data_IF_797569312674
#
_entry.id   IF_797569312674
#
_cell.length_a   1.000
_cell.length_b   1.000
_cell.length_c   1.000
_cell.angle_alpha   90.00
_cell.angle_beta   90.00
_cell.angle_gamma   90.00
#
_symmetry.space_group_name_H-M   'P 1'
#
loop_
_entity.id
_entity.type
_entity.pdbx_description
1 polymer ?
#
# COMPACT_ATOMS: atom_id res chain seq x y z
N UNK A 1 -22.51 -28.48 -6.58
CA UNK A 1 -21.96 -29.24 -7.92
C UNK A 1 -21.51 -31.09 -7.10
N UNK A 2 -22.20 -32.20 -7.29
CA UNK A 2 -21.45 -32.84 -7.00
C UNK A 2 -20.16 -33.38 -8.31
N UNK A 3 -19.33 -33.91 -8.32
CA UNK A 3 -18.29 -34.58 -8.56
C UNK A 3 -18.46 -35.61 -9.22
N UNK A 4 -17.70 -35.90 -10.75
CA UNK A 4 -18.60 -37.19 -11.25
C UNK A 4 -17.60 -38.29 -10.62
N UNK A 5 -17.76 -39.53 -10.46
CA UNK A 5 -17.30 -40.43 -10.20
C UNK A 5 -15.80 -40.96 -10.14
N UNK A 6 -15.11 -40.16 -11.96
CA UNK A 6 -14.31 -40.41 -12.08
C UNK A 6 -13.38 -38.98 -11.38
N UNK A 7 -13.50 -38.17 -11.33
CA UNK A 7 -13.10 -36.44 -11.47
C UNK A 7 -12.59 -36.65 -9.56
N UNK A 8 -13.57 -37.47 -8.95
CA UNK A 8 -13.66 -38.32 -7.45
C UNK A 8 -12.08 -38.70 -7.20
N UNK A 9 -12.32 -40.17 -8.22
CA UNK A 9 -11.13 -41.02 -7.96
C UNK A 9 -9.67 -40.84 -8.78
N UNK A 10 -9.59 -39.92 -9.74
CA UNK A 10 -8.60 -38.53 -9.84
C UNK A 10 -8.10 -38.03 -8.79
N UNK A 11 -9.07 -36.89 -8.21
CA UNK A 11 -9.00 -36.57 -6.74
C UNK A 11 -8.01 -37.50 -5.67
N UNK A 12 -8.58 -38.12 -5.34
CA UNK A 12 -8.09 -39.31 -4.26
C UNK A 12 -6.66 -39.26 -4.92
N UNK A 13 -6.49 -40.06 -6.13
CA UNK A 13 -5.37 -40.71 -6.45
C UNK A 13 -4.47 -39.50 -6.63
N UNK A 14 -4.80 -37.92 -6.92
CA UNK A 14 -3.81 -37.07 -6.56
C UNK A 14 -3.63 -36.72 -5.17
N UNK A 15 -4.35 -36.51 -4.38
CA UNK A 15 -3.54 -36.41 -3.04
C UNK A 15 -2.99 -37.42 -2.24
N UNK A 16 -3.24 -38.51 -3.18
CA UNK A 16 -2.16 -39.28 -2.25
C UNK A 16 -0.63 -39.42 -2.78
N UNK A 17 -0.51 -38.52 -3.79
CA UNK A 17 0.96 -38.56 -4.06
C UNK A 17 0.99 -36.84 -3.06
N UNK A 18 2.05 -36.95 -2.14
CA UNK A 18 2.31 -35.68 -1.43
C UNK A 18 3.26 -34.87 -2.39
N UNK A 19 4.34 -35.30 -2.92
CA UNK A 19 4.65 -34.21 -3.68
C UNK A 19 3.97 -33.68 -4.25
N UNK A 20 2.74 -33.90 -5.46
CA UNK A 20 1.75 -33.28 -6.27
C UNK A 20 1.15 -32.41 -5.26
N UNK A 21 0.56 -32.82 -3.86
CA UNK A 21 -0.12 -32.26 -3.22
C UNK A 21 0.69 -30.60 -2.61
N UNK A 22 1.39 -31.27 -2.03
CA UNK A 22 2.57 -29.77 -1.77
C UNK A 22 2.86 -28.95 -2.67
N UNK A 23 2.54 -29.52 -4.18
CA UNK A 23 3.48 -28.45 -4.98
C UNK A 23 2.01 -27.87 -5.62
N UNK A 24 1.00 -28.40 -5.24
CA UNK A 24 -0.32 -27.69 -5.83
C UNK A 24 -0.51 -27.16 -4.64
N UNK A 25 -0.22 -26.81 -3.67
CA UNK A 25 -0.27 -26.13 -1.83
C UNK A 25 0.08 -24.81 -2.74
N UNK A 26 1.18 -25.01 -2.91
CA UNK A 26 2.42 -24.06 -2.81
C UNK A 26 2.80 -23.02 -3.64
N UNK A 27 2.08 -23.41 -5.22
CA UNK A 27 1.85 -23.34 -6.20
C UNK A 27 0.19 -22.17 -5.85
N UNK A 28 -0.76 -22.50 -5.49
CA UNK A 28 -1.80 -22.03 -4.82
C UNK A 28 -1.29 -20.89 -4.40
N UNK A 29 -0.97 -20.58 -2.96
CA UNK A 29 -0.74 -19.79 -2.30
C UNK A 29 0.55 -18.52 -2.61
N UNK A 30 1.68 -18.87 -3.83
CA UNK A 30 2.12 -17.81 -4.25
C UNK A 30 1.46 -17.27 -5.79
N UNK A 31 0.93 -18.26 -6.38
CA UNK A 31 -0.59 -17.84 -7.33
C UNK A 31 -1.52 -16.95 -6.51
N UNK A 32 -1.99 -16.90 -5.01
CA UNK A 32 -2.75 -16.34 -4.79
C UNK A 32 -2.15 -15.32 -4.35
N UNK A 33 -1.24 -15.12 -4.19
CA UNK A 33 -0.37 -13.68 -3.78
C UNK A 33 0.09 -13.05 -4.71
N UNK A 34 0.25 -13.45 -5.91
CA UNK A 34 0.33 -12.94 -7.12
C UNK A 34 -0.88 -11.91 -7.30
N UNK A 35 -2.06 -12.35 -7.14
CA UNK A 35 -3.27 -12.04 -7.60
C UNK A 35 -3.23 -10.48 -6.91
N UNK A 36 -3.10 -11.01 -6.02
CA UNK A 36 -2.94 -9.66 -4.64
C UNK A 36 -1.38 -8.80 -4.64
N UNK A 37 -0.99 -9.07 -5.69
CA UNK A 37 0.45 -8.41 -5.77
C UNK A 37 0.41 -7.10 -5.45
N UNK A 38 -0.34 -6.01 -6.28
CA UNK A 38 -0.90 -5.08 -6.06
C UNK A 38 -1.24 -4.34 -4.87
N UNK A 39 -1.46 -5.21 -3.79
CA UNK A 39 -2.29 -4.91 -2.53
C UNK A 39 -0.67 -5.22 -1.57
N UNK A 40 -0.23 -6.47 -1.76
CA UNK A 40 0.73 -6.66 -0.77
C UNK A 40 2.19 -6.00 -1.21
N UNK A 41 1.98 -5.41 -2.49
CA UNK A 41 3.69 -4.38 -3.09
C UNK A 41 2.74 -3.08 -2.84
N UNK A 42 1.89 -2.77 -2.36
CA UNK A 42 1.20 -1.34 -2.75
C UNK A 42 2.45 -0.09 -2.13
N UNK A 43 2.51 0.49 -3.41
CA UNK A 43 3.00 1.65 -3.02
C UNK A 43 2.59 2.92 -2.37
N UNK A 44 1.05 2.48 -2.35
CA UNK A 44 0.19 3.45 -1.54
C UNK A 44 -0.29 3.07 -0.60
N UNK A 45 -0.55 4.40 0.55
CA UNK A 45 -0.81 4.06 2.17
C UNK A 45 -2.34 3.82 1.36
N UNK A 46 -3.53 2.95 2.49
CA UNK A 46 -4.80 2.56 2.28
C UNK A 46 -5.68 4.08 2.60
N UNK A 47 -4.98 4.97 3.78
CA UNK A 47 -5.46 6.15 4.24
C UNK A 47 -4.72 7.32 4.47
N UNK A 48 -4.89 8.02 4.15
CA UNK A 48 -3.63 9.72 4.64
C UNK A 48 -5.45 10.91 5.39
N UNK A 49 -4.80 11.16 6.30
CA UNK A 49 -5.22 12.52 6.39
C UNK A 49 -4.73 13.63 6.16
N UNK A 50 -5.01 14.43 5.81
CA UNK A 50 -4.53 16.01 5.37
C UNK A 50 -5.28 17.27 5.80
N UNK A 51 -4.48 18.36 6.02
CA UNK A 51 -5.54 19.54 6.46
C UNK A 51 -7.20 19.50 7.24
N UNK A 52 -7.09 17.93 8.09
CA UNK A 52 -8.33 17.40 8.70
C UNK A 52 -9.36 16.66 7.79
N UNK A 53 -9.08 16.57 6.51
CA UNK A 53 -9.89 15.53 5.59
C UNK A 53 -9.34 14.09 5.50
N UNK A 54 -10.00 13.26 4.90
CA UNK A 54 -9.18 11.67 4.80
C UNK A 54 -9.38 11.27 3.23
N UNK A 55 -8.05 10.96 2.48
CA UNK A 55 -7.59 10.54 1.31
C UNK A 55 -7.55 9.13 1.36
N UNK A 56 -8.29 8.52 0.35
CA UNK A 56 -7.88 6.92 0.48
C UNK A 56 -7.10 6.78 -1.21
N UNK A 57 -5.10 6.99 -1.20
CA UNK A 57 -4.63 6.62 -2.61
C UNK A 57 -4.64 5.29 -3.03
N UNK A 58 -5.52 4.19 -2.34
CA UNK A 58 -5.12 3.04 -2.87
C UNK A 58 -6.12 3.17 -3.99
N UNK A 59 -7.71 3.73 -3.74
CA UNK A 59 -8.42 3.71 -4.74
C UNK A 59 -8.95 5.08 -5.57
N UNK A 60 -8.23 6.15 -5.62
CA UNK A 60 -7.76 7.46 -6.10
C UNK A 60 -6.48 7.61 -6.45
N UNK A 61 -6.51 8.64 -7.51
CA UNK A 61 -5.53 8.88 -7.93
C UNK A 61 -5.57 10.69 -7.40
N UNK A 62 -4.43 10.79 -6.73
CA UNK A 62 -4.11 12.19 -6.01
C UNK A 62 -2.81 12.77 -6.75
N UNK A 63 -3.04 13.42 -6.93
CA UNK A 63 -1.79 14.89 -7.38
C UNK A 63 -1.06 15.45 -6.11
N UNK A 64 0.30 15.40 -6.73
CA UNK A 64 0.89 15.62 -5.30
C UNK A 64 0.99 17.06 -4.76
N UNK A 65 0.64 18.27 -5.90
CA UNK A 65 0.04 19.59 -5.82
C UNK A 65 -1.41 19.42 -4.70
N UNK A 66 -1.99 18.39 -4.51
CA UNK A 66 -3.14 18.09 -3.33
C UNK A 66 -2.53 18.19 -1.82
N UNK A 67 -1.11 17.91 -1.55
CA UNK A 67 -0.79 18.27 -0.47
C UNK A 67 0.05 19.24 0.02
N UNK A 68 -0.05 20.38 -1.19
CA UNK A 68 1.03 21.35 -1.85
C UNK A 68 2.50 20.90 -2.17
N UNK A 69 2.99 20.17 -2.82
CA UNK A 69 3.55 20.12 -3.70
C UNK A 69 3.91 20.45 -5.04
N UNK A 70 4.95 20.75 -6.22
CA UNK A 70 4.58 20.97 -7.05
C UNK A 70 4.19 20.28 -8.41
N UNK A 71 4.32 19.06 -8.01
CA UNK A 71 3.81 18.11 -9.32
C UNK A 71 2.89 17.66 -9.30
N UNK A 72 2.19 17.63 -10.77
CA UNK A 72 0.61 17.10 -11.26
C UNK A 72 0.88 16.05 -11.45
N UNK A 73 1.99 15.15 -11.21
CA UNK A 73 1.67 13.88 -11.32
C UNK A 73 1.78 12.91 -9.95
N UNK A 74 1.19 11.98 -9.79
CA UNK A 74 0.86 11.42 -8.67
C UNK A 74 1.80 11.36 -7.62
N UNK A 75 1.15 11.36 -6.61
CA UNK A 75 1.57 11.70 -5.40
C UNK A 75 2.83 10.48 -4.55
N UNK A 76 3.88 10.70 -4.63
CA UNK A 76 4.77 10.00 -4.05
C UNK A 76 5.02 9.54 -2.81
N UNK A 77 3.86 9.10 -2.33
CA UNK A 77 3.98 8.84 -0.66
C UNK A 77 4.72 8.02 0.05
N UNK A 78 6.34 7.61 -0.56
CA UNK A 78 7.30 6.82 0.13
C UNK A 78 8.20 7.97 -0.10
N UNK A 79 8.12 8.82 -0.25
CA UNK A 79 9.20 10.16 -0.59
C UNK A 79 8.76 11.20 0.82
N UNK A 80 10.10 11.40 1.15
CA UNK A 80 10.08 12.10 2.72
C UNK A 80 9.18 13.24 2.70
N UNK A 81 9.82 14.21 1.12
CA UNK A 81 9.52 15.25 0.94
C UNK A 81 7.38 15.14 1.00
N UNK A 82 7.07 14.25 0.28
CA UNK A 82 5.46 14.22 0.60
C UNK A 82 5.35 13.36 1.53
N UNK A 83 5.69 13.12 2.58
CA UNK A 83 5.63 13.04 4.05
C UNK A 83 5.42 13.86 4.64
N UNK A 84 6.25 14.70 5.15
CA UNK A 84 6.42 15.82 5.08
C UNK A 84 5.34 17.11 4.90
N UNK A 85 4.73 17.19 3.72
CA UNK A 85 4.19 17.72 3.15
C UNK A 85 2.63 17.29 3.95
N UNK A 86 2.44 16.45 4.21
CA UNK A 86 0.83 15.68 4.53
C UNK A 86 1.11 16.10 6.09
N UNK A 87 2.11 15.72 6.93
CA UNK A 87 2.50 15.79 7.95
C UNK A 87 1.74 17.05 8.75
N UNK A 88 2.78 17.89 7.83
CA UNK A 88 2.93 19.22 8.27
C UNK A 88 1.57 20.06 7.54
N UNK A 89 0.82 19.49 6.77
CA UNK A 89 -0.12 20.08 6.18
C UNK A 89 0.56 21.28 4.97
N UNK A 90 1.75 21.12 3.94
CA UNK A 90 1.80 21.82 2.90
C UNK A 90 3.05 22.91 3.35
N UNK A 91 3.63 22.50 4.15
CA UNK A 91 4.60 23.85 4.11
C UNK A 91 6.09 23.85 3.10
N UNK A 92 6.28 24.60 3.14
CA UNK A 92 7.40 24.80 2.23
C UNK A 92 8.74 24.54 2.20
N UNK A 93 9.06 24.63 3.63
CA UNK A 93 10.32 24.15 4.58
C UNK A 93 10.47 22.60 3.79
N UNK A 94 9.58 21.78 3.63
CA UNK A 94 9.49 20.25 3.36
C UNK A 94 10.73 20.14 2.53
N UNK A 95 10.64 21.37 1.21
CA UNK A 95 11.60 21.40 0.09
C UNK A 95 12.72 20.94 0.90
N UNK A 96 13.21 21.61 1.76
CA UNK A 96 14.55 21.73 2.18
C UNK A 96 15.16 21.04 3.40
N UNK A 97 14.35 20.48 4.53
CA UNK A 97 14.04 19.88 5.07
C UNK A 97 13.52 18.54 5.77
N UNK A 98 13.01 17.92 4.88
CA UNK A 98 11.93 16.90 5.33
C UNK A 98 12.00 16.43 6.49
N UNK A 99 12.89 15.83 6.69
CA UNK A 99 13.32 14.78 8.01
C UNK A 99 13.22 15.90 9.13
N UNK A 100 13.55 17.10 9.45
CA UNK A 100 13.69 17.22 10.35
C UNK A 100 12.15 18.00 11.23
N UNK A 101 11.03 18.73 9.95
CA UNK A 101 9.93 19.00 9.81
C UNK A 101 8.98 18.10 10.29
N UNK A 102 9.38 16.53 10.03
CA UNK A 102 8.65 15.23 10.22
C UNK A 102 8.85 15.08 11.58
N UNK A 103 10.24 15.17 12.22
CA UNK A 103 10.67 15.01 13.92
C UNK A 103 9.78 16.17 14.60
N UNK A 104 9.75 17.64 14.09
CA UNK A 104 8.90 18.42 14.73
C UNK A 104 7.06 18.23 14.78
N UNK A 105 6.60 17.41 13.41
CA UNK A 105 5.52 17.19 13.70
C UNK A 105 4.94 16.13 14.26
N UNK A 106 6.05 15.08 14.96
CA UNK A 106 5.77 14.10 15.89
C UNK A 106 5.48 14.85 17.23
N UNK A 107 6.29 15.49 17.44
CA UNK A 107 6.13 16.18 18.75
C UNK A 107 4.65 16.96 19.17
N UNK A 108 4.09 16.96 18.35
CA UNK A 108 2.97 18.16 18.48
C UNK A 108 3.02 19.91 17.92
N UNK A 109 4.56 20.14 17.17
CA UNK A 109 4.56 21.45 17.23
C UNK A 109 5.09 21.47 15.59
N UNK A 110 4.25 22.37 14.99
CA UNK A 110 4.73 22.73 13.51
C UNK A 110 4.73 23.99 13.28
N UNK A 111 5.91 24.58 13.04
CA UNK A 111 6.45 26.11 12.70
C UNK A 111 5.95 27.05 14.31
N UNK A 112 6.45 26.45 15.55
CA UNK A 112 6.04 27.27 16.35
C UNK A 112 4.47 27.39 17.03
N UNK A 113 3.54 26.97 16.58
CA UNK A 113 2.42 27.35 16.80
C UNK A 113 1.80 25.91 17.50
N UNK A 114 1.28 25.97 18.40
CA UNK A 114 0.37 25.03 19.13
C UNK A 114 -1.53 24.44 19.10
#
# INVERSE_FOLDING_TARGET
MRLSPLNQRRWRNFRRNNRAYWSLILFSVIFTITLFAEFVANDKPILVQYRGELYMPIFRFYPETEFGGDFETEAIYRDPEVRCLIASGGLDICFDDPEGVIVDAEDGVVEGER
#
